data_IF_182701770893
#
_entry.id   IF_182701770893
#
_cell.length_a   1.000
_cell.length_b   1.000
_cell.length_c   1.000
_cell.angle_alpha   90.00
_cell.angle_beta   90.00
_cell.angle_gamma   90.00
#
_symmetry.space_group_name_H-M   'P 1'
#
loop_
_entity.id
_entity.type
_entity.pdbx_description
1 polymer ?
#
# COMPACT_ATOMS: atom_id res chain seq x y z
N UNK A 1 18.28 -1.46 3.06
CA UNK A 1 17.78 -0.37 2.46
C UNK A 1 16.35 0.29 3.39
N UNK A 2 16.86 1.17 3.40
CA UNK A 2 15.48 1.97 4.38
C UNK A 2 14.38 2.25 3.62
N UNK A 3 13.48 1.87 3.98
CA UNK A 3 12.06 1.34 3.75
C UNK A 3 10.98 0.34 3.99
N UNK A 4 10.02 1.06 4.21
CA UNK A 4 9.38 -0.69 4.77
C UNK A 4 8.45 -1.21 3.67
N UNK A 5 8.55 -2.58 4.13
CA UNK A 5 7.85 -2.99 3.25
C UNK A 5 6.26 -3.30 3.46
N UNK A 6 5.90 -2.96 1.95
CA UNK A 6 4.58 -3.54 2.04
C UNK A 6 4.14 -4.92 1.62
N UNK A 7 2.94 -5.21 1.64
CA UNK A 7 1.97 -6.04 1.39
C UNK A 7 1.10 -6.36 0.85
N UNK A 8 0.59 -6.17 -0.54
CA UNK A 8 -0.85 -5.96 -0.73
C UNK A 8 -1.38 -7.14 -0.80
N UNK A 9 -2.91 -7.72 -0.42
CA UNK A 9 -3.31 -8.67 -0.36
C UNK A 9 -2.76 -9.83 -0.38
N UNK A 10 -1.60 -10.34 0.47
CA UNK A 10 -0.71 -10.74 1.13
C UNK A 10 -0.32 -11.54 0.07
N UNK A 11 -0.05 -11.16 -1.55
CA UNK A 11 0.60 -11.66 -2.46
C UNK A 11 1.43 -10.89 -3.15
N UNK A 12 1.07 -9.49 -2.97
CA UNK A 12 2.60 -8.69 -4.07
C UNK A 12 3.05 -7.91 -2.80
N UNK A 13 4.71 -7.93 -3.16
CA UNK A 13 5.60 -6.70 -2.12
C UNK A 13 5.77 -5.95 -2.96
N UNK A 14 5.83 -5.00 -2.38
CA UNK A 14 6.19 -3.65 -2.73
C UNK A 14 7.22 -2.68 -1.54
N UNK A 15 8.00 -1.65 -1.46
CA UNK A 15 8.87 -0.84 -0.95
C UNK A 15 7.93 0.49 -1.00
N UNK A 16 8.16 1.08 0.05
CA UNK A 16 7.57 2.42 0.66
C UNK A 16 9.13 3.70 0.37
N UNK A 17 8.37 4.28 -0.83
CA UNK A 17 9.73 5.04 -0.99
C UNK A 17 10.45 6.62 0.54
N UNK A 18 10.54 7.21 -0.14
CA UNK A 18 10.76 8.85 0.94
C UNK A 18 9.69 9.06 0.96
N UNK A 19 9.03 9.43 0.09
CA UNK A 19 7.12 10.11 0.40
C UNK A 19 6.61 9.51 1.62
N UNK A 20 6.63 8.30 1.65
CA UNK A 20 5.32 7.14 2.41
C UNK A 20 4.41 6.91 1.21
N UNK A 21 4.90 6.86 0.10
CA UNK A 21 4.60 6.32 -1.57
C UNK A 21 4.63 5.22 -1.57
N UNK A 22 4.22 4.17 -2.33
CA UNK A 22 4.62 3.01 -3.00
C UNK A 22 3.54 3.12 -3.98
N UNK A 23 4.08 2.02 -5.25
CA UNK A 23 3.42 1.98 -6.66
C UNK A 23 3.23 0.79 -6.69
N UNK A 24 1.84 0.54 -6.98
CA UNK A 24 1.18 -1.24 -6.91
C UNK A 24 0.22 -1.48 -8.09
N UNK A 25 1.06 -2.02 -9.07
CA UNK A 25 0.23 -2.18 -10.26
C UNK A 25 -0.36 -3.75 -9.75
N UNK A 26 -1.73 -3.26 -10.40
CA UNK A 26 -2.79 -4.57 -10.47
C UNK A 26 -4.17 -4.83 -9.35
N UNK A 27 -4.22 -3.29 -9.12
CA UNK A 27 -5.01 -3.31 -7.71
C UNK A 27 -6.51 -3.91 -8.06
N UNK A 28 -6.97 -4.31 -7.39
CA UNK A 28 -8.56 -5.34 -7.06
C UNK A 28 -9.28 -4.09 -6.53
N UNK A 29 -10.82 -4.08 -6.69
CA UNK A 29 -11.41 -3.25 -6.69
C UNK A 29 -11.66 -2.93 -4.75
N UNK A 30 -11.70 -3.81 -4.16
CA UNK A 30 -11.20 -4.59 -2.99
C UNK A 30 -9.52 -4.61 -2.44
N UNK A 31 -9.02 -3.85 -1.73
CA UNK A 31 -7.34 -4.48 -1.64
C UNK A 31 -7.31 -4.52 0.31
N UNK A 32 -6.28 -5.02 0.54
CA UNK A 32 -5.75 -4.74 1.87
C UNK A 32 -4.22 -4.74 1.86
N UNK A 33 -3.60 -3.67 2.24
CA UNK A 33 -2.21 -3.32 2.36
C UNK A 33 -1.84 -4.13 3.51
N UNK A 34 -0.73 -4.60 3.72
CA UNK A 34 0.08 -4.45 5.11
C UNK A 34 1.26 -4.05 5.00
N UNK A 35 1.96 -2.86 5.78
CA UNK A 35 3.36 -2.76 6.04
C UNK A 35 3.76 -3.05 7.10
N UNK A 36 5.23 -3.96 6.83
CA UNK A 36 6.02 -3.88 7.93
C UNK A 36 6.51 -2.77 8.52
N UNK A 37 6.38 -2.60 9.63
CA UNK A 37 7.38 -1.30 10.55
C UNK A 37 8.53 -1.98 11.09
N UNK A 38 8.63 -2.80 10.92
CA UNK A 38 9.98 -3.59 11.63
C UNK A 38 9.75 -3.65 12.86
N UNK A 39 10.49 -2.93 13.80
CA UNK A 39 10.11 -3.02 15.48
C UNK A 39 9.20 -2.36 15.76
N UNK A 40 8.24 -1.91 14.90
CA UNK A 40 7.24 -1.12 15.66
C UNK A 40 5.78 -2.19 15.04
N UNK A 41 6.43 -3.13 14.64
CA UNK A 41 4.61 -4.15 14.56
C UNK A 41 4.80 -4.19 12.89
N UNK A 42 3.58 -4.54 12.89
CA UNK A 42 3.11 -4.21 11.15
C UNK A 42 1.64 -3.49 11.78
N UNK A 43 0.91 -2.60 10.04
CA UNK A 43 -0.04 -2.02 10.38
C UNK A 43 -0.74 -2.39 9.02
N UNK A 44 -1.94 -2.68 9.14
CA UNK A 44 -3.07 -3.14 7.88
C UNK A 44 -3.80 -1.84 7.84
N UNK A 45 -4.47 -1.97 6.26
CA UNK A 45 -5.07 -0.59 6.39
C UNK A 45 -5.65 -1.52 4.67
N UNK A 46 -7.31 -1.20 4.56
CA UNK A 46 -7.97 -1.79 4.19
C UNK A 46 -8.88 -0.76 2.83
N UNK A 47 -8.79 -0.38 1.66
CA UNK A 47 -9.28 0.60 1.04
C UNK A 47 -9.84 -0.28 -0.53
N UNK A 48 -10.76 0.51 -1.06
CA UNK A 48 -11.17 0.55 -1.95
C UNK A 48 -10.81 1.49 -3.04
N UNK A 49 -10.38 0.76 -4.59
CA UNK A 49 -10.65 1.90 -5.92
C UNK A 49 -11.17 1.26 -7.51
N UNK A 50 -11.62 2.42 -7.59
CA UNK A 50 -12.53 2.27 -8.90
C UNK A 50 -11.59 2.56 -9.92
N UNK A 51 -11.23 1.58 -10.93
CA UNK A 51 -10.40 1.53 -11.89
C UNK A 51 -11.16 2.13 -13.29
N UNK A 52 -12.20 2.83 -13.13
CA UNK A 52 -12.98 3.18 -14.40
C UNK A 52 -12.00 4.51 -14.97
N UNK A 53 -10.92 4.89 -14.14
CA UNK A 53 -10.11 5.95 -14.37
C UNK A 53 -8.60 5.36 -14.95
N UNK A 54 -8.54 5.61 -15.91
CA UNK A 54 -6.88 5.03 -16.93
C UNK A 54 -5.83 6.24 -16.53
N UNK A 55 -6.12 7.16 -15.39
CA UNK A 55 -4.54 7.44 -14.86
C UNK A 55 -4.36 6.80 -13.57
N UNK A 56 -3.31 7.02 -13.13
CA UNK A 56 -2.26 6.40 -11.72
C UNK A 56 -3.23 7.59 -10.48
N UNK A 57 -3.79 7.08 -10.15
CA UNK A 57 -4.67 7.94 -9.08
C UNK A 57 -3.95 7.85 -7.65
N UNK A 58 -3.45 9.16 -7.53
CA UNK A 58 -3.34 8.65 -6.29
C UNK A 58 -4.03 8.58 -5.00
N UNK A 59 -3.75 7.69 -4.29
CA UNK A 59 -4.44 7.18 -3.22
C UNK A 59 -3.92 7.26 -2.05
N UNK A 60 -4.58 7.88 -0.60
CA UNK A 60 -4.39 7.95 0.10
C UNK A 60 -4.73 9.62 0.98
N UNK A 61 -4.25 9.84 2.10
CA UNK A 61 -3.36 9.16 3.02
C UNK A 61 -4.36 7.92 3.44
N UNK A 62 -3.37 7.20 3.75
CA UNK A 62 -3.80 5.89 4.38
C UNK A 62 -3.25 5.98 6.09
N UNK A 63 -3.92 6.38 6.98
CA UNK A 63 -3.44 6.45 8.40
C UNK A 63 -3.14 4.90 9.00
N UNK A 64 -2.15 4.67 9.55
CA UNK A 64 -1.95 3.46 10.27
C UNK A 64 -2.04 3.69 11.81
N UNK A 65 -2.69 3.41 12.65
CA UNK A 65 -2.77 3.57 14.11
C UNK A 65 -1.94 2.46 14.70
#
# INVERSE_FOLDING_TARGET
MPGYAVRINGQQNGMVGYDGEVFIPNLLKQNKLEVDLLDHGSCQVGFTYNSNQYSTKKLGPYICH
#
